data_IF_147398152669
#
_entry.id   IF_147398152669
#
_cell.length_a   1.000
_cell.length_b   1.000
_cell.length_c   1.000
_cell.angle_alpha   90.00
_cell.angle_beta   90.00
_cell.angle_gamma   90.00
#
_symmetry.space_group_name_H-M   'P 1'
#
loop_
_entity.id
_entity.type
_entity.pdbx_description
1 polymer ?
#
# COMPACT_ATOMS: atom_id res chain seq x y z
N UNK A 1 -19.99 2.49 2.83
CA UNK A 1 -19.69 2.34 1.89
C UNK A 1 -19.82 2.34 0.11
N UNK A 2 -19.61 3.17 -0.82
CA UNK A 2 -20.03 2.90 -2.39
C UNK A 2 -18.51 3.19 -3.02
N UNK A 3 -18.19 1.74 -3.74
CA UNK A 3 -17.20 2.08 -4.57
C UNK A 3 -17.43 2.49 -5.83
N UNK A 4 -16.51 3.52 -6.62
CA UNK A 4 -16.68 3.65 -7.72
C UNK A 4 -16.14 2.98 -8.53
N UNK A 5 -17.36 2.12 -9.64
CA UNK A 5 -16.70 1.64 -10.56
C UNK A 5 -15.85 1.82 -11.49
N UNK A 6 -14.68 1.62 -11.99
CA UNK A 6 -13.78 1.69 -13.49
C UNK A 6 -13.65 0.57 -13.54
N UNK A 7 -13.41 0.89 -15.03
CA UNK A 7 -13.70 -0.13 -16.04
C UNK A 7 -11.71 -0.64 -16.60
N UNK A 8 -11.47 -1.04 -15.94
CA UNK A 8 -9.78 -1.81 -15.74
C UNK A 8 -9.46 -2.24 -17.15
N UNK A 9 -10.27 -2.95 -17.71
CA UNK A 9 -9.64 -3.37 -19.36
C UNK A 9 -9.58 -2.40 -20.59
N UNK A 10 -10.52 -1.60 -19.81
CA UNK A 10 -10.48 0.05 -20.77
C UNK A 10 -9.33 0.57 -20.39
N UNK A 11 -9.08 0.80 -19.09
CA UNK A 11 -8.35 2.02 -18.85
C UNK A 11 -6.98 1.47 -18.16
N UNK A 12 -6.76 0.49 -16.85
CA UNK A 12 -5.54 0.62 -16.57
C UNK A 12 -4.64 -0.96 -17.27
N UNK A 13 -5.73 -1.39 -18.31
CA UNK A 13 -4.41 -2.06 -19.38
C UNK A 13 -3.60 -0.85 -20.49
N UNK A 14 -4.15 0.16 -20.64
CA UNK A 14 -3.81 1.12 -21.39
C UNK A 14 -2.77 1.75 -20.83
N UNK A 15 -3.05 2.29 -19.06
CA UNK A 15 -1.87 2.91 -18.37
C UNK A 15 -0.59 1.90 -18.25
N UNK A 16 -1.04 0.58 -18.25
CA UNK A 16 0.29 -0.29 -18.11
C UNK A 16 1.05 -0.64 -19.24
N UNK A 17 0.02 -0.30 -20.44
CA UNK A 17 0.99 -0.53 -21.05
C UNK A 17 1.80 0.96 -21.90
N UNK A 18 1.28 1.95 -21.54
CA UNK A 18 2.30 3.43 -21.65
C UNK A 18 2.80 3.12 -20.48
N UNK A 19 2.63 2.79 -19.54
CA UNK A 19 3.96 2.90 -18.49
C UNK A 19 5.17 1.79 -18.95
N UNK A 20 5.10 0.73 -19.47
CA UNK A 20 6.20 0.11 -20.47
C UNK A 20 6.32 0.29 -21.39
N UNK A 21 6.05 1.35 -22.09
CA UNK A 21 6.06 1.71 -23.20
C UNK A 21 7.60 2.95 -23.42
N UNK A 22 7.26 3.25 -22.11
CA UNK A 22 8.29 4.47 -21.52
C UNK A 22 9.92 3.51 -21.47
N UNK A 23 9.70 2.39 -20.89
CA UNK A 23 10.76 1.60 -20.74
C UNK A 23 11.58 0.44 -21.58
N UNK A 24 10.47 0.37 -22.66
CA UNK A 24 11.02 -0.83 -23.55
C UNK A 24 10.45 -0.35 -24.94
N UNK A 25 10.41 1.28 -24.74
CA UNK A 25 10.26 1.96 -26.07
C UNK A 25 8.81 1.64 -27.25
N UNK A 26 8.04 0.88 -27.10
CA UNK A 26 7.21 0.75 -27.30
C UNK A 26 6.03 1.40 -28.08
N UNK A 27 5.39 1.30 -29.34
CA UNK A 27 4.84 1.98 -30.11
C UNK A 27 3.43 0.85 -30.28
N UNK A 28 2.48 1.87 -30.33
CA UNK A 28 0.98 1.50 -29.74
C UNK A 28 0.37 0.92 -31.05
N UNK A 29 0.83 1.39 -32.18
CA UNK A 29 0.30 0.98 -33.68
C UNK A 29 1.39 -0.29 -34.47
N UNK A 30 2.15 -0.59 -33.52
CA UNK A 30 3.04 -1.91 -33.98
C UNK A 30 2.60 -3.17 -33.28
N UNK A 31 1.79 -3.65 -33.96
CA UNK A 31 1.29 -4.85 -33.26
C UNK A 31 2.63 -6.03 -33.08
N UNK A 32 3.86 -5.66 -33.29
CA UNK A 32 5.60 -6.71 -32.26
C UNK A 32 5.14 -5.87 -30.78
N UNK A 33 5.11 -5.01 -30.82
CA UNK A 33 5.19 -4.50 -29.82
C UNK A 33 4.32 -4.90 -28.40
N UNK A 34 2.93 -4.86 -29.28
CA UNK A 34 1.84 -5.28 -28.28
C UNK A 34 1.91 -6.96 -28.03
N UNK A 35 2.19 -7.74 -28.88
CA UNK A 35 2.73 -9.18 -28.62
C UNK A 35 4.11 -9.01 -27.49
N UNK A 36 4.71 -8.67 -27.49
CA UNK A 36 5.76 -8.02 -26.34
C UNK A 36 5.52 -7.87 -25.54
N UNK A 37 4.71 -6.75 -25.47
CA UNK A 37 3.76 -6.07 -24.22
C UNK A 37 3.27 -7.84 -23.30
N UNK A 38 1.85 -8.01 -24.19
CA UNK A 38 1.22 -9.36 -23.40
C UNK A 38 2.36 -10.01 -22.98
N UNK A 39 2.94 -10.82 -23.72
CA UNK A 39 4.19 -11.62 -23.24
C UNK A 39 5.02 -11.38 -21.93
N UNK A 40 5.61 -10.56 -21.64
CA UNK A 40 5.92 -9.91 -20.38
C UNK A 40 5.07 -9.85 -19.39
N UNK A 41 3.54 -8.89 -19.77
CA UNK A 41 2.85 -9.06 -18.34
C UNK A 41 2.26 -10.62 -18.05
N UNK A 42 2.49 -11.50 -18.96
CA UNK A 42 1.74 -13.07 -18.61
C UNK A 42 2.59 -13.21 -17.77
N UNK A 43 4.66 -13.39 -18.00
CA UNK A 43 5.62 -13.98 -17.31
C UNK A 43 5.57 -13.49 -16.09
N UNK A 44 5.22 -12.07 -16.11
CA UNK A 44 5.80 -11.49 -14.85
C UNK A 44 4.29 -11.63 -13.49
N UNK A 45 2.78 -11.64 -14.06
CA UNK A 45 1.93 -12.82 -13.37
C UNK A 45 2.26 -13.95 -13.57
N UNK A 46 2.72 -14.96 -14.13
CA UNK A 46 2.81 -16.41 -13.71
C UNK A 46 4.22 -16.43 -12.64
N UNK A 47 4.62 -15.36 -12.38
CA UNK A 47 5.76 -15.29 -11.50
C UNK A 47 5.51 -14.76 -10.06
N UNK A 48 4.46 -13.60 -10.37
CA UNK A 48 3.94 -13.12 -9.36
C UNK A 48 2.82 -13.65 -8.36
N UNK A 49 2.51 -14.77 -9.27
CA UNK A 49 1.23 -15.63 -8.18
C UNK A 49 1.81 -16.76 -7.26
N UNK A 50 3.11 -17.14 -7.78
CA UNK A 50 4.29 -17.72 -7.66
C UNK A 50 4.85 -17.50 -5.83
N UNK A 51 4.81 -16.28 -5.90
CA UNK A 51 5.35 -15.78 -5.17
C UNK A 51 3.94 -14.98 -3.78
N UNK A 52 3.78 -15.93 -2.65
CA UNK A 52 3.19 -16.26 -1.70
C UNK A 52 3.30 -14.98 -0.78
N UNK A 53 4.55 -14.48 -0.65
CA UNK A 53 4.23 -13.28 0.30
C UNK A 53 3.67 -12.16 -0.35
N UNK A 54 4.25 -11.65 -1.43
CA UNK A 54 3.82 -10.49 -2.11
C UNK A 54 2.01 -11.06 -2.89
N UNK A 55 1.74 -11.54 -2.98
CA UNK A 55 0.09 -11.86 -2.85
C UNK A 55 -0.63 -11.71 -1.89
N UNK A 56 0.11 -12.29 -0.72
CA UNK A 56 -1.01 -12.35 0.56
C UNK A 56 -0.57 -10.56 1.06
N UNK A 57 0.52 -9.74 0.42
CA UNK A 57 0.64 -8.48 1.50
C UNK A 57 -0.88 -7.75 0.52
N UNK A 58 -0.53 -8.28 -1.04
CA UNK A 58 -1.68 -7.54 -1.93
C UNK A 58 -2.98 -7.88 -1.28
N UNK A 59 -3.39 -8.62 -1.19
CA UNK A 59 -4.98 -9.11 -0.43
C UNK A 59 -4.66 -8.14 0.78
N UNK A 60 -3.65 -8.73 1.76
CA UNK A 60 -4.32 -7.58 2.60
C UNK A 60 -4.39 -6.38 2.90
N UNK A 61 -3.46 -5.85 2.16
CA UNK A 61 -3.76 -3.88 1.45
C UNK A 61 -5.20 -4.28 1.23
N UNK A 62 -5.93 -4.72 0.11
CA UNK A 62 -7.17 -4.65 -0.30
C UNK A 62 -7.97 -5.29 1.30
N UNK A 63 -7.71 -6.57 1.59
CA UNK A 63 -8.81 -6.06 2.99
C UNK A 63 -8.87 -5.31 3.58
N UNK A 64 -8.17 -4.35 3.64
CA UNK A 64 -8.14 -3.21 4.90
C UNK A 64 -8.83 -2.27 4.08
N UNK A 65 -9.40 -2.11 2.77
CA UNK A 65 -9.87 -0.97 2.56
C UNK A 65 -11.81 -1.66 3.11
N UNK A 66 -11.60 -2.49 2.27
CA UNK A 66 -13.41 -3.70 3.01
C UNK A 66 -13.97 -3.23 4.79
N UNK A 67 -12.52 -3.49 5.19
CA UNK A 67 -12.40 -3.69 7.08
C UNK A 67 -12.86 -2.21 7.23
N UNK A 68 -11.91 -1.21 6.80
CA UNK A 68 -12.09 0.47 6.91
C UNK A 68 -13.32 0.64 6.81
N UNK A 69 -13.92 0.57 5.45
CA UNK A 69 -15.58 0.71 5.31
C UNK A 69 -16.35 0.08 5.85
N UNK A 70 -16.18 -0.70 6.30
CA UNK A 70 -17.61 -1.74 7.49
C UNK A 70 -17.79 -0.99 8.14
N UNK A 71 -16.65 -0.84 8.83
CA UNK A 71 -16.51 -0.26 10.29
C UNK A 71 -17.67 0.90 10.84
N UNK A 72 -18.24 1.72 9.87
CA UNK A 72 -18.85 2.89 9.78
C UNK A 72 -18.26 4.09 9.97
N UNK A 73 -17.43 4.02 10.12
CA UNK A 73 -16.61 5.45 10.87
C UNK A 73 -15.97 6.37 9.74
N UNK A 74 -15.72 5.70 8.48
CA UNK A 74 -15.23 6.39 7.87
C UNK A 74 -16.15 7.05 6.39
N UNK A 75 -16.35 8.31 5.82
CA UNK A 75 -16.40 8.74 4.98
C UNK A 75 -16.38 8.96 3.66
N UNK A 76 -14.86 8.71 3.75
CA UNK A 76 -14.51 8.41 2.03
C UNK A 76 -12.75 7.57 2.49
N UNK A 77 -12.60 6.83 1.32
CA UNK A 77 -11.84 6.47 1.55
C UNK A 77 -10.61 5.99 -0.26
N UNK A 78 -9.73 6.65 -0.15
CA UNK A 78 -8.71 6.35 -1.18
C UNK A 78 -7.53 5.45 -1.41
N UNK A 79 -7.27 5.05 -2.45
CA UNK A 79 -6.03 4.31 -2.55
C UNK A 79 -4.88 5.40 -2.81
N UNK A 80 -4.18 5.78 -2.22
CA UNK A 80 -3.19 6.80 -2.26
C UNK A 80 -1.92 6.34 -3.09
N UNK A 81 -1.36 5.32 -2.74
CA UNK A 81 -0.48 4.54 -3.79
C UNK A 81 -0.64 4.50 -5.16
N UNK A 82 -1.94 4.91 -5.84
CA UNK A 82 -2.25 4.68 -7.05
C UNK A 82 -2.56 6.07 -7.86
N UNK A 83 -1.67 6.00 -9.04
CA UNK A 83 -1.07 6.68 -10.00
C UNK A 83 0.42 7.14 -10.01
N UNK A 84 0.83 8.25 -10.74
CA UNK A 84 1.96 8.94 -11.25
C UNK A 84 2.10 9.27 -10.06
N UNK A 85 3.32 9.59 -9.31
CA UNK A 85 4.02 10.57 -8.23
C UNK A 85 5.12 11.50 -8.78
N UNK A 86 4.87 12.82 -8.72
CA UNK A 86 5.64 13.70 -9.28
C UNK A 86 5.81 14.37 -7.86
N UNK A 87 7.10 14.83 -7.91
CA UNK A 87 8.35 15.27 -6.58
C UNK A 87 8.91 16.38 -6.93
N UNK A 88 9.50 17.22 -5.90
CA UNK A 88 10.77 17.68 -5.86
C UNK A 88 11.89 17.56 -4.59
N UNK A 89 12.87 17.58 -4.80
CA UNK A 89 13.33 17.13 -3.01
C UNK A 89 13.97 15.37 -3.53
N UNK A 90 13.52 15.09 -1.78
CA UNK A 90 13.76 14.52 -0.92
C UNK A 90 13.08 12.96 -1.41
N UNK A 91 13.62 11.71 -1.42
CA UNK A 91 12.82 10.70 -1.93
C UNK A 91 11.63 10.62 -1.07
N UNK A 92 10.33 10.60 -1.49
CA UNK A 92 9.32 10.14 -0.51
C UNK A 92 8.53 8.69 -1.07
N UNK A 93 7.41 8.31 0.06
CA UNK A 93 6.62 7.02 -0.56
C UNK A 93 5.16 7.76 -0.09
N UNK A 94 4.41 7.62 -1.22
CA UNK A 94 2.25 7.61 -0.52
C UNK A 94 2.43 6.11 -0.01
N UNK A 95 1.68 6.83 0.85
CA UNK A 95 1.07 5.29 1.85
C UNK A 95 0.18 4.45 1.28
N UNK A 96 -0.42 3.31 1.41
CA UNK A 96 -1.36 2.92 0.89
C UNK A 96 -2.74 3.32 0.41
N UNK A 97 -3.45 4.24 2.09
CA UNK A 97 -4.68 4.82 1.76
C UNK A 97 -4.51 6.35 2.23
N UNK A 98 -5.94 6.89 1.81
CA UNK A 98 -6.19 8.13 2.79
C UNK A 98 -7.78 8.07 3.13
N UNK A 99 -7.85 8.00 4.27
CA UNK A 99 -9.35 8.27 5.10
C UNK A 99 -9.48 9.48 5.55
N UNK A 100 -10.87 10.17 5.32
CA UNK A 100 -11.65 11.01 5.84
C UNK A 100 -12.65 10.04 6.72
N UNK A 101 -12.09 10.30 8.13
CA UNK A 101 -13.38 9.89 9.46
C UNK A 101 -14.41 10.91 9.31
N UNK A 102 -15.43 10.29 10.52
CA UNK A 102 -17.09 11.04 10.29
C UNK A 102 -16.53 12.19 11.10
N UNK A 103 -15.74 12.28 11.98
CA UNK A 103 -15.33 13.56 12.63
C UNK A 103 -14.73 14.74 11.51
N UNK A 104 -14.50 14.42 10.54
CA UNK A 104 -13.85 15.35 9.34
C UNK A 104 -12.07 15.11 9.43
N UNK A 105 -11.42 14.18 10.49
CA UNK A 105 -10.61 13.65 10.68
C UNK A 105 -10.05 13.55 8.85
N UNK A 106 -8.59 13.67 8.83
CA UNK A 106 -7.88 13.61 7.51
C UNK A 106 -7.02 12.56 8.36
N UNK A 107 -6.84 10.80 7.92
CA UNK A 107 -5.46 10.54 7.94
C UNK A 107 -4.76 9.97 7.08
N UNK A 108 -3.60 9.40 6.62
CA UNK A 108 -2.74 8.72 5.70
C UNK A 108 -2.66 7.47 6.83
N UNK A 109 -2.83 6.32 5.70
CA UNK A 109 -2.88 4.94 6.26
C UNK A 109 -1.62 3.97 5.24
N UNK A 110 -0.72 3.69 6.02
CA UNK A 110 0.28 2.39 5.84
C UNK A 110 -0.19 0.93 6.32
N UNK A 111 -0.51 0.63 5.16
CA UNK A 111 -0.73 -1.29 5.56
C UNK A 111 0.30 -2.40 5.48
N UNK A 112 0.02 -2.75 6.71
CA UNK A 112 1.18 -3.88 6.79
C UNK A 112 0.58 -5.27 7.22
N UNK A 113 1.14 -6.29 6.86
CA UNK A 113 0.99 -7.70 7.16
C UNK A 113 1.61 -8.40 8.23
N UNK A 114 1.52 -8.38 9.35
CA UNK A 114 2.36 -9.12 10.44
C UNK A 114 2.04 -10.63 10.39
N UNK A 115 2.80 -11.55 10.57
CA UNK A 115 2.79 -13.12 10.34
C UNK A 115 3.80 -13.54 11.48
N UNK A 116 3.94 -12.87 12.35
CA UNK A 116 4.81 -13.31 13.56
C UNK A 116 4.27 -14.45 14.48
N UNK A 117 5.16 -15.30 14.88
CA UNK A 117 4.33 -16.14 15.47
C UNK A 117 3.87 -16.03 16.89
N UNK A 118 4.77 -15.11 17.82
CA UNK A 118 4.53 -15.06 18.94
C UNK A 118 4.72 -13.59 19.22
N UNK A 119 3.73 -13.44 20.47
CA UNK A 119 3.09 -11.89 20.49
C UNK A 119 4.03 -11.00 20.41
N UNK A 120 5.17 -11.05 21.47
CA UNK A 120 6.09 -10.30 21.96
C UNK A 120 7.29 -9.95 20.38
N UNK A 121 6.96 -11.06 19.94
CA UNK A 121 7.97 -11.05 18.65
C UNK A 121 8.18 -9.71 18.05
N UNK A 122 9.29 -8.62 17.66
CA UNK A 122 9.36 -7.49 16.93
C UNK A 122 8.97 -8.17 15.44
N UNK A 123 8.04 -7.28 14.90
CA UNK A 123 7.96 -6.52 13.57
C UNK A 123 8.80 -5.79 13.18
N UNK A 124 9.60 -6.03 12.32
CA UNK A 124 10.59 -4.86 11.63
C UNK A 124 10.39 -3.85 10.49
N UNK A 125 9.90 -2.62 10.52
CA UNK A 125 9.82 -1.70 9.10
C UNK A 125 11.17 -1.12 9.10
N UNK A 126 11.81 -1.10 7.75
CA UNK A 126 13.45 -0.34 7.64
C UNK A 126 13.13 1.00 8.11
N UNK A 127 13.89 1.81 8.28
CA UNK A 127 13.78 2.79 8.62
C UNK A 127 13.98 4.12 7.97
N UNK A 128 14.57 3.91 6.50
CA UNK A 128 14.41 4.64 5.63
C UNK A 128 13.11 4.90 4.45
N UNK A 129 12.71 3.38 5.11
CA UNK A 129 10.88 3.05 4.23
C UNK A 129 9.90 4.36 5.06
N UNK A 130 10.24 3.95 6.61
CA UNK A 130 9.20 4.84 7.09
C UNK A 130 9.23 6.52 6.89
N UNK A 131 10.62 6.79 7.26
CA UNK A 131 11.14 8.08 7.00
C UNK A 131 10.37 8.49 5.77
N UNK A 132 10.47 8.15 4.57
CA UNK A 132 9.99 8.47 3.04
C UNK A 132 8.74 8.16 3.58
N UNK A 133 8.17 7.71 4.17
CA UNK A 133 5.92 7.74 4.10
C UNK A 133 6.21 8.99 5.16
N UNK A 134 7.29 9.22 6.39
CA UNK A 134 6.93 10.40 7.08
C UNK A 134 7.35 12.07 6.34
N UNK A 135 7.84 11.82 5.41
CA UNK A 135 8.36 13.61 4.60
C UNK A 135 6.88 13.18 3.50
N UNK A 136 6.19 12.37 3.06
CA UNK A 136 5.03 12.37 2.25
C UNK A 136 3.89 12.51 3.11
N UNK A 137 3.71 12.45 4.38
CA UNK A 137 3.01 12.73 5.06
C UNK A 137 2.95 14.14 5.70
N UNK A 138 4.39 14.63 5.61
CA UNK A 138 4.90 15.85 6.31
C UNK A 138 4.56 17.26 5.20
N UNK A 139 4.63 16.47 4.04
CA UNK A 139 4.38 17.39 2.94
C UNK A 139 3.03 18.10 2.86
N UNK A 140 2.23 16.64 2.88
CA UNK A 140 0.71 16.96 2.92
C UNK A 140 -0.18 17.43 4.06
N UNK A 141 0.65 17.34 5.30
CA UNK A 141 0.52 18.06 6.23
C UNK A 141 -1.23 16.69 6.97
N UNK A 142 -0.73 15.98 7.16
CA UNK A 142 -1.43 14.80 7.23
C UNK A 142 -0.81 13.73 8.15
N UNK A 143 -1.52 13.54 9.01
CA UNK A 143 -1.03 12.24 10.10
C UNK A 143 -0.95 10.79 9.51
N UNK A 144 0.62 10.43 9.82
CA UNK A 144 0.28 8.51 9.18
C UNK A 144 0.06 7.93 10.54
N UNK A 145 -0.43 7.11 10.16
CA UNK A 145 -0.82 5.45 10.75
C UNK A 145 -0.28 4.64 10.03
N UNK A 146 -0.27 3.49 10.56
CA UNK A 146 -0.10 1.76 10.50
C UNK A 146 -1.32 1.05 10.56
N UNK A 147 -1.65 0.65 9.90
CA UNK A 147 -2.84 -0.53 10.14
C UNK A 147 -1.82 -1.91 9.98
N UNK A 148 -2.05 -2.19 10.94
CA UNK A 148 -0.77 -3.74 10.79
C UNK A 148 -2.14 -4.85 11.27
N UNK A 149 -2.20 -5.69 10.36
CA UNK A 149 -2.85 -6.87 10.98
C UNK A 149 -1.88 -7.71 11.09
N UNK A 150 -2.24 -8.31 12.65
CA UNK A 150 -1.14 -9.50 13.40
C UNK A 150 -2.34 -10.90 12.80
N UNK A 151 -1.73 -11.52 11.78
CA UNK A 151 -2.43 -12.47 11.09
C UNK A 151 -2.45 -13.48 12.19
N UNK A 152 -1.64 -13.69 12.78
CA UNK A 152 -1.85 -14.93 14.05
C UNK A 152 -2.88 -14.84 14.73
N UNK A 153 -3.40 -13.29 14.72
CA UNK A 153 -4.48 -13.51 16.02
C UNK A 153 -5.63 -12.89 15.33
N UNK A 154 -5.82 -12.73 13.51
CA UNK A 154 -6.68 -12.35 13.34
C UNK A 154 -6.83 -10.56 13.70
N UNK A 155 -6.43 -10.25 14.08
CA UNK A 155 -6.42 -8.70 14.74
C UNK A 155 -6.05 -7.07 14.03
N UNK A 156 -6.58 -6.70 13.40
CA UNK A 156 -6.49 -4.94 13.01
C UNK A 156 -6.35 -4.30 13.96
N UNK A 157 -5.05 -3.74 14.06
CA UNK A 157 -4.56 -2.18 14.64
C UNK A 157 -4.34 -1.57 13.79
N UNK A 158 -4.85 -0.59 14.23
CA UNK A 158 -4.72 0.93 13.69
C UNK A 158 -3.76 1.65 15.04
N UNK A 159 -2.22 2.10 14.32
CA UNK A 159 -1.53 2.68 15.28
C UNK A 159 -0.54 4.02 14.66
N UNK A 160 -0.64 4.84 15.34
CA UNK A 160 0.24 6.23 15.38
C UNK A 160 1.85 5.67 14.68
N UNK A 161 2.57 6.62 14.52
CA UNK A 161 3.81 6.32 14.37
C UNK A 161 4.70 6.44 15.27
N UNK A 162 4.01 7.25 16.34
CA UNK A 162 4.65 7.09 17.68
C UNK A 162 5.02 6.17 18.51
N UNK A 163 4.25 5.03 18.27
CA UNK A 163 4.04 4.08 18.86
C UNK A 163 4.85 2.95 18.03
N UNK A 164 5.97 3.37 17.34
CA UNK A 164 6.78 2.42 16.71
C UNK A 164 8.20 2.69 17.37
N UNK A 165 8.75 1.90 18.02
CA UNK A 165 9.74 2.37 18.65
C UNK A 165 11.06 2.20 17.68
N UNK A 166 11.83 3.10 17.81
CA UNK A 166 13.53 2.52 17.10
C UNK A 166 14.44 1.87 17.33
N UNK A 167 14.67 0.88 17.05
CA UNK A 167 15.85 0.52 17.08
C UNK A 167 16.84 -0.19 16.14
N UNK A 168 18.19 -0.03 16.27
CA UNK A 168 19.24 0.40 15.13
C UNK A 168 18.71 0.92 13.78
N UNK A 169 18.67 0.43 12.63
CA UNK A 169 18.47 1.04 11.59
C UNK A 169 16.77 0.63 11.33
N UNK A 170 15.65 0.26 12.15
CA UNK A 170 14.59 -0.54 11.81
C UNK A 170 13.44 0.22 12.83
N UNK A 171 12.08 0.41 12.33
CA UNK A 171 11.09 0.93 13.18
C UNK A 171 10.23 -0.90 13.66
N UNK A 172 9.76 -0.73 15.45
CA UNK A 172 9.64 -1.83 15.23
C UNK A 172 8.11 -1.90 16.50
N UNK A 173 7.39 -3.18 16.08
CA UNK A 173 6.44 -3.02 16.92
C UNK A 173 5.99 -4.52 17.02
N UNK A 174 5.17 -4.96 18.23
CA UNK A 174 5.03 -6.06 18.23
C UNK A 174 3.64 -6.13 18.77
N UNK A 175 2.67 -7.40 18.92
CA UNK A 175 1.26 -7.43 19.20
C UNK A 175 0.91 -6.80 20.90
N UNK A 176 1.93 -7.13 21.58
CA UNK A 176 1.59 -6.55 22.66
C UNK A 176 1.92 -4.91 23.44
N UNK A 177 2.60 -4.54 22.14
CA UNK A 177 2.51 -2.91 22.02
C UNK A 177 2.12 -2.19 21.69
N UNK A 178 1.14 -2.85 20.39
CA UNK A 178 0.18 -2.49 19.75
C UNK A 178 -1.26 -2.95 20.06
N UNK A 179 -1.23 -3.48 20.96
CA UNK A 179 -2.76 -4.00 21.49
C UNK A 179 -2.83 -3.63 22.93
N UNK A 180 -2.83 -1.85 23.48
CA UNK A 180 -2.71 -1.70 25.01
C UNK A 180 -4.62 -2.35 25.52
#
# INVERSE_FOLDING_TARGET
MKKKIRDPEKFDAFELFSSLSLKHSYNINDSSALNDFISRVKKSLESSVKNKTLAYGKRTEALFAYVAGALGEVKFLKQEDSGELFFSGDEIQAPDYQLILNNKEKILVEVKNCNNKNPDQKFMLKMDYVEKLKRYADINQLPLKFAIYFSRWKMWILIPLEVLQKIDNSYVIDYTTAAP
#
